data_IF_342097227881
#
_entry.id   IF_342097227881
#
_cell.length_a   1.000
_cell.length_b   1.000
_cell.length_c   1.000
_cell.angle_alpha   90.00
_cell.angle_beta   90.00
_cell.angle_gamma   90.00
#
_symmetry.space_group_name_H-M   'P 1'
#
loop_
_entity.id
_entity.type
_entity.pdbx_description
1 polymer ?
#
# COMPACT_ATOMS: atom_id res chain seq x y z
N UNK A 1 -29.08 3.50 1.46
CA UNK A 1 -29.78 3.62 2.69
C UNK A 1 -30.99 4.76 1.99
N UNK A 2 -32.10 4.68 1.81
CA UNK A 2 -32.90 5.72 2.09
C UNK A 2 -33.17 6.63 3.13
N UNK A 3 -33.49 7.60 3.06
CA UNK A 3 -33.66 8.50 4.16
C UNK A 3 -34.77 8.31 5.49
N UNK A 4 -35.79 7.45 4.73
CA UNK A 4 -37.11 6.86 5.02
C UNK A 4 -36.92 5.86 5.85
N UNK A 5 -35.55 4.86 5.42
CA UNK A 5 -34.49 3.51 6.67
C UNK A 5 -34.54 3.86 7.81
N UNK A 6 -33.68 5.17 7.83
CA UNK A 6 -32.98 5.29 8.92
C UNK A 6 -33.88 5.81 10.09
N UNK A 7 -34.86 6.66 9.75
CA UNK A 7 -35.87 7.13 10.76
C UNK A 7 -36.77 6.15 11.15
N UNK A 8 -36.54 4.89 10.61
CA UNK A 8 -37.50 3.53 10.96
C UNK A 8 -37.04 2.64 11.35
N UNK A 9 -35.54 2.75 11.67
CA UNK A 9 -34.63 1.87 12.75
C UNK A 9 -34.09 3.06 13.70
N UNK A 10 -35.07 3.87 13.99
CA UNK A 10 -35.07 4.25 15.51
C UNK A 10 -35.81 3.11 16.86
N UNK A 11 -34.82 3.35 17.56
CA UNK A 11 -35.72 2.42 18.49
C UNK A 11 -37.45 3.58 18.93
N UNK A 12 -38.77 3.16 18.79
CA UNK A 12 -39.58 3.93 19.24
C UNK A 12 -39.82 4.50 20.86
N UNK A 13 -39.10 3.71 21.44
CA UNK A 13 -38.52 4.48 23.09
C UNK A 13 -38.17 5.51 22.88
N UNK A 14 -36.50 5.37 21.89
CA UNK A 14 -36.24 6.66 22.26
C UNK A 14 -37.05 7.48 21.01
N UNK A 15 -37.61 7.69 20.21
CA UNK A 15 -37.82 8.63 19.51
C UNK A 15 -39.17 9.17 20.40
N UNK A 16 -39.93 8.31 21.17
CA UNK A 16 -40.94 8.61 22.51
C UNK A 16 -39.98 10.05 23.31
N UNK A 17 -39.39 9.72 23.71
CA UNK A 17 -38.64 10.23 24.63
C UNK A 17 -38.28 11.40 24.11
N UNK A 18 -37.18 11.52 22.71
CA UNK A 18 -36.96 12.65 22.37
C UNK A 18 -38.23 13.66 21.43
N UNK A 19 -39.19 12.96 21.46
CA UNK A 19 -40.38 13.64 21.06
C UNK A 19 -41.55 14.29 22.39
N UNK A 20 -41.13 13.67 23.53
CA UNK A 20 -42.00 14.11 24.67
C UNK A 20 -41.06 15.46 25.54
N UNK A 21 -39.19 15.55 24.99
CA UNK A 21 -38.78 16.74 25.37
C UNK A 21 -38.76 17.75 24.99
N UNK A 22 -39.11 17.25 23.48
CA UNK A 22 -39.01 18.35 22.53
C UNK A 22 -40.18 19.31 21.55
N UNK A 23 -41.57 19.26 22.39
CA UNK A 23 -42.57 19.84 21.72
C UNK A 23 -42.04 21.42 21.55
N UNK A 24 -40.75 21.94 20.55
CA UNK A 24 -41.06 23.69 20.22
C UNK A 24 -41.54 23.98 19.00
N UNK A 25 -42.35 25.10 19.84
CA UNK A 25 -43.14 26.05 18.47
C UNK A 25 -42.51 25.98 17.00
N UNK A 26 -41.16 26.02 17.05
CA UNK A 26 -40.41 25.98 15.67
C UNK A 26 -40.60 24.85 14.69
N UNK A 27 -40.87 23.92 14.96
CA UNK A 27 -41.40 22.61 14.06
C UNK A 27 -42.33 22.85 13.36
N UNK A 28 -43.16 24.02 13.27
CA UNK A 28 -44.62 24.06 12.68
C UNK A 28 -44.08 25.05 11.33
N UNK A 29 -43.01 25.54 11.17
CA UNK A 29 -42.22 26.49 9.70
C UNK A 29 -41.26 25.91 9.18
N UNK A 30 -42.24 24.83 7.93
CA UNK A 30 -41.29 25.31 6.69
C UNK A 30 -39.93 23.75 6.33
N UNK A 31 -39.66 23.30 5.29
CA UNK A 31 -39.60 23.07 5.07
C UNK A 31 -37.50 22.86 4.92
N UNK A 32 -37.15 23.45 5.19
CA UNK A 32 -35.33 23.33 6.00
C UNK A 32 -35.34 23.05 6.88
N UNK A 33 -36.58 22.71 7.95
CA UNK A 33 -36.20 22.01 9.29
C UNK A 33 -36.13 20.60 8.96
N UNK A 34 -36.62 20.19 8.46
CA UNK A 34 -36.37 18.22 7.85
C UNK A 34 -35.23 18.07 7.14
N UNK A 35 -34.69 18.86 6.39
CA UNK A 35 -33.62 18.99 5.68
C UNK A 35 -32.29 18.82 7.40
N UNK A 36 -32.51 20.11 7.69
CA UNK A 36 -31.87 19.88 9.22
C UNK A 36 -31.61 19.19 9.95
N UNK A 37 -32.43 18.55 10.69
CA UNK A 37 -32.74 17.17 11.54
C UNK A 37 -32.65 16.18 10.77
N UNK A 38 -33.07 15.59 9.54
CA UNK A 38 -32.01 14.68 8.90
C UNK A 38 -30.26 14.47 8.71
N UNK A 39 -30.13 15.98 8.32
CA UNK A 39 -28.51 16.05 8.51
C UNK A 39 -27.96 15.90 10.29
N UNK A 40 -28.80 16.52 10.94
CA UNK A 40 -28.63 16.28 12.79
C UNK A 40 -28.83 14.86 12.88
N UNK A 41 -29.65 13.94 12.51
CA UNK A 41 -29.42 12.47 13.08
C UNK A 41 -28.27 11.97 12.26
N UNK A 42 -28.01 12.48 10.85
CA UNK A 42 -26.94 11.38 9.98
C UNK A 42 -25.70 11.65 10.97
N UNK A 43 -25.54 12.94 11.39
CA UNK A 43 -24.02 13.31 12.22
C UNK A 43 -23.91 13.17 13.25
N UNK A 44 -25.37 12.65 14.73
CA UNK A 44 -25.31 11.96 15.43
C UNK A 44 -25.06 10.87 15.62
N UNK A 45 -26.08 9.67 14.42
CA UNK A 45 -25.42 8.44 13.51
C UNK A 45 -24.07 8.43 13.20
N UNK A 46 -23.22 8.82 12.51
CA UNK A 46 -22.39 9.00 11.89
C UNK A 46 -20.88 8.29 12.61
N UNK A 47 -20.83 8.79 13.86
CA UNK A 47 -20.13 7.48 14.68
C UNK A 47 -20.47 6.16 14.81
N UNK A 48 -21.59 5.66 14.51
CA UNK A 48 -21.93 4.59 14.98
C UNK A 48 -22.21 3.67 13.50
N UNK A 49 -22.50 4.88 12.65
CA UNK A 49 -22.35 3.72 10.98
C UNK A 49 -21.02 4.02 10.77
N UNK A 50 -20.54 4.74 10.82
CA UNK A 50 -18.43 4.91 10.38
C UNK A 50 -18.14 3.44 11.33
N UNK A 51 -18.68 3.12 12.27
CA UNK A 51 -17.86 1.80 13.29
C UNK A 51 -18.11 1.15 12.61
N UNK A 52 -19.53 0.52 12.41
CA UNK A 52 -19.89 -0.76 11.24
C UNK A 52 -19.80 -0.88 9.96
N UNK A 53 -19.58 0.52 9.29
CA UNK A 53 -18.62 0.08 8.13
C UNK A 53 -17.04 -0.46 8.25
N UNK A 54 -16.78 0.02 9.67
CA UNK A 54 -14.97 -0.74 9.51
C UNK A 54 -15.19 -1.99 9.88
N UNK A 55 -16.11 -2.51 10.98
CA UNK A 55 -16.35 -3.91 11.23
C UNK A 55 -16.75 -5.14 9.52
N UNK A 56 -17.78 -4.15 8.47
CA UNK A 56 -17.93 -4.78 7.43
C UNK A 56 -16.57 -5.01 6.72
N UNK A 57 -15.74 -3.56 6.88
CA UNK A 57 -14.69 -4.05 5.70
C UNK A 57 -13.78 -4.92 6.79
N UNK A 58 -13.50 -4.84 8.05
CA UNK A 58 -12.68 -5.98 8.89
C UNK A 58 -12.64 -7.16 8.48
N UNK A 59 -14.14 -7.65 8.49
CA UNK A 59 -14.78 -9.31 8.52
C UNK A 59 -14.29 -9.24 7.11
N UNK A 60 -14.62 -8.07 5.70
CA UNK A 60 -14.21 -8.77 4.44
C UNK A 60 -12.56 -9.46 4.28
N UNK A 61 -11.43 -8.46 4.88
CA UNK A 61 -10.15 -8.53 4.45
C UNK A 61 -9.86 -9.73 5.74
N UNK A 62 -10.54 -10.05 6.92
CA UNK A 62 -10.48 -11.47 7.57
C UNK A 62 -10.95 -12.58 6.49
N UNK A 63 -11.74 -12.52 6.30
CA UNK A 63 -12.63 -13.66 5.19
C UNK A 63 -11.34 -13.85 4.08
N UNK A 64 -10.86 -12.40 3.48
CA UNK A 64 -9.92 -13.09 2.45
C UNK A 64 -8.64 -13.54 2.56
N UNK A 65 -8.39 -13.13 3.65
CA UNK A 65 -6.93 -13.96 4.42
C UNK A 65 -6.66 -15.04 4.68
N UNK A 66 -8.04 -15.65 5.45
CA UNK A 66 -8.58 -17.50 5.84
C UNK A 66 -8.80 -17.88 4.30
N UNK A 67 -9.30 -17.34 3.50
CA UNK A 67 -10.06 -17.98 2.27
C UNK A 67 -8.57 -18.11 1.42
N UNK A 68 -7.43 -17.62 1.72
CA UNK A 68 -5.93 -17.52 0.54
C UNK A 68 -5.22 -18.98 1.09
N UNK A 69 -5.65 -19.58 2.20
CA UNK A 69 -4.79 -20.93 3.13
C UNK A 69 -6.12 -21.78 2.87
N UNK A 70 -5.23 -22.95 2.79
CA UNK A 70 -6.20 -24.06 2.86
C UNK A 70 -6.50 -24.80 4.00
N UNK A 71 -7.78 -25.35 4.27
CA UNK A 71 -8.41 -25.79 5.28
C UNK A 71 -7.31 -26.57 6.06
N UNK A 72 -6.85 -27.22 5.76
CA UNK A 72 -5.90 -28.39 6.47
C UNK A 72 -4.26 -27.92 6.92
N UNK A 73 -4.27 -26.55 6.44
CA UNK A 73 -2.79 -26.09 7.06
C UNK A 73 -3.35 -24.61 7.80
N UNK A 74 -4.71 -24.43 8.16
CA UNK A 74 -5.24 -23.39 8.64
C UNK A 74 -4.71 -23.43 10.46
N UNK A 75 -4.01 -22.85 11.01
CA UNK A 75 -3.83 -22.28 11.98
C UNK A 75 -4.00 -21.28 12.77
N UNK A 76 -4.48 -21.20 14.00
CA UNK A 76 -4.70 -19.59 14.61
C UNK A 76 -3.39 -18.62 14.96
N UNK A 77 -3.47 -17.58 14.21
CA UNK A 77 -2.38 -16.76 13.85
C UNK A 77 -1.97 -16.41 15.33
N UNK A 78 -0.58 -16.20 15.51
CA UNK A 78 -0.30 -15.46 17.33
C UNK A 78 -0.99 -13.78 16.90
N UNK A 79 -1.30 -13.85 18.58
CA UNK A 79 -2.02 -12.14 18.27
C UNK A 79 -1.66 -11.23 18.39
N UNK A 80 0.04 -11.72 18.47
CA UNK A 80 0.90 -10.23 18.38
C UNK A 80 1.13 -9.69 16.83
N UNK A 81 0.58 -10.83 16.33
CA UNK A 81 0.61 -10.50 14.44
C UNK A 81 -0.78 -9.87 14.50
N UNK A 82 -2.23 -11.23 14.80
CA UNK A 82 -2.75 -10.78 14.38
C UNK A 82 -4.03 -9.64 14.63
N UNK A 83 -3.61 -8.86 15.79
CA UNK A 83 -4.64 -8.07 16.10
C UNK A 83 -3.67 -6.15 15.65
N UNK A 84 -2.67 -6.34 15.76
CA UNK A 84 -2.11 -5.07 15.07
C UNK A 84 -2.59 -5.02 13.22
N UNK A 85 -2.62 -6.15 12.77
CA UNK A 85 -3.09 -6.30 10.79
C UNK A 85 -4.79 -5.90 11.36
N UNK A 86 -5.04 -6.68 12.05
CA UNK A 86 -6.88 -6.23 12.15
C UNK A 86 -6.70 -5.02 12.45
N UNK A 87 -6.25 -4.24 13.37
CA UNK A 87 -6.30 -2.28 13.43
C UNK A 87 -6.14 -2.12 12.38
N UNK A 88 -5.24 -2.00 11.51
CA UNK A 88 -4.36 -1.49 10.45
C UNK A 88 -6.06 -1.54 9.22
N UNK A 89 -6.48 -3.26 8.86
CA UNK A 89 -7.13 -3.64 7.76
C UNK A 89 -8.48 -2.01 7.97
N UNK A 90 -8.85 -2.25 9.06
CA UNK A 90 -9.93 -1.35 9.33
C UNK A 90 -10.01 0.02 8.36
N UNK A 91 -8.67 0.65 8.56
CA UNK A 91 -8.48 1.93 7.51
C UNK A 91 -8.17 1.66 5.98
N UNK A 92 -8.60 0.34 5.47
CA UNK A 92 -7.66 0.23 4.15
C UNK A 92 -9.39 0.11 3.24
N UNK A 93 -9.38 0.39 2.37
CA UNK A 93 -10.72 0.01 1.75
C UNK A 93 -9.69 -1.50 0.69
N UNK A 94 -10.88 -2.52 -0.04
CA UNK A 94 -10.25 -3.26 -1.27
C UNK A 94 -9.53 -3.01 -2.07
N UNK A 95 -9.41 -1.67 -2.81
CA UNK A 95 -8.64 -1.91 -3.27
C UNK A 95 -7.23 -1.13 -2.63
N UNK A 96 -7.27 -0.92 -1.75
CA UNK A 96 -6.08 -0.24 -1.15
C UNK A 96 -4.46 -1.71 -1.48
N UNK A 97 -3.45 -1.26 -2.29
CA UNK A 97 -2.62 -1.83 -2.37
C UNK A 97 -1.91 -1.84 -1.00
N UNK A 98 -1.50 -1.12 0.05
CA UNK A 98 -1.10 -1.45 1.33
C UNK A 98 -2.12 -2.38 2.21
N UNK A 99 -3.50 -2.02 1.95
CA UNK A 99 -4.64 -3.43 2.64
C UNK A 99 -4.12 -4.53 2.27
N UNK A 100 -4.10 -5.07 0.58
CA UNK A 100 -3.95 -6.58 0.52
C UNK A 100 -2.39 -6.90 0.66
N UNK A 101 -1.41 -6.18 0.99
CA UNK A 101 0.01 -5.93 1.77
C UNK A 101 -0.44 -6.88 2.96
N UNK A 102 -1.20 -6.28 4.08
CA UNK A 102 -2.08 -6.65 5.15
C UNK A 102 -2.67 -8.00 5.32
N UNK A 103 -3.47 -8.53 4.28
CA UNK A 103 -4.00 -9.60 3.97
C UNK A 103 -3.31 -10.58 3.52
N UNK A 104 -1.92 -10.12 2.97
CA UNK A 104 -1.48 -11.17 2.25
C UNK A 104 -0.50 -12.02 3.61
N UNK A 105 0.26 -10.68 4.61
CA UNK A 105 0.79 -11.15 5.74
C UNK A 105 -0.06 -11.85 6.73
N UNK A 106 -1.11 -11.91 6.80
CA UNK A 106 -1.57 -12.62 7.91
C UNK A 106 -2.27 -13.76 7.25
N UNK A 107 -2.40 -13.77 6.14
CA UNK A 107 -2.26 -15.58 5.31
C UNK A 107 -1.48 -16.06 5.38
N UNK A 108 -0.49 -15.18 5.60
CA UNK A 108 1.36 -16.36 5.96
C UNK A 108 0.94 -16.52 7.42
N UNK A 109 0.62 -15.97 8.24
CA UNK A 109 0.38 -15.92 9.88
C UNK A 109 -0.43 -17.31 10.65
N UNK A 110 -1.56 -16.86 9.14
CA UNK A 110 -2.71 -17.99 9.53
C UNK A 110 -2.29 -19.72 8.71
N UNK A 111 -1.26 -19.76 8.03
CA UNK A 111 -0.52 -21.29 7.23
C UNK A 111 0.33 -21.67 8.18
N UNK A 112 0.07 -22.70 8.61
CA UNK A 112 1.27 -23.59 9.22
C UNK A 112 2.70 -23.72 8.58
N UNK A 113 2.56 -23.71 7.13
CA UNK A 113 3.44 -24.08 6.71
C UNK A 113 4.69 -22.83 6.49
N UNK A 114 3.74 -21.22 6.21
CA UNK A 114 4.76 -20.55 5.36
C UNK A 114 4.35 -19.30 7.01
N UNK A 115 3.90 -19.75 8.07
CA UNK A 115 4.07 -18.77 9.23
C UNK A 115 5.37 -18.37 9.87
N UNK A 116 6.47 -18.88 9.12
CA UNK A 116 7.63 -18.53 9.61
C UNK A 116 8.00 -17.33 8.57
N UNK A 117 7.26 -16.97 7.74
CA UNK A 117 7.24 -16.12 6.78
C UNK A 117 6.87 -14.53 7.19
N UNK A 118 5.67 -14.89 8.46
CA UNK A 118 5.42 -13.91 8.82
C UNK A 118 6.29 -12.88 10.26
N UNK A 119 6.95 -12.37 9.75
CA UNK A 119 7.67 -11.49 10.60
C UNK A 119 7.20 -10.02 11.22
N UNK A 120 7.36 -10.09 13.04
CA UNK A 120 6.01 -8.90 13.48
C UNK A 120 6.44 -7.59 12.86
N UNK A 121 7.82 -7.59 12.44
CA UNK A 121 8.19 -6.13 12.07
C UNK A 121 7.51 -5.73 10.58
N UNK A 122 6.57 -6.82 10.08
CA UNK A 122 6.39 -6.46 9.16
C UNK A 122 5.15 -5.56 8.90
N UNK A 123 4.34 -5.46 10.00
CA UNK A 123 3.26 -4.64 10.56
C UNK A 123 3.48 -3.12 10.30
N UNK A 124 4.81 -3.11 10.79
CA UNK A 124 4.89 -1.49 10.79
C UNK A 124 5.93 -0.64 9.57
N UNK A 125 6.57 -1.81 8.82
CA UNK A 125 6.99 -1.35 7.42
C UNK A 125 5.95 -1.28 6.44
N UNK A 126 4.83 -2.38 6.59
CA UNK A 126 3.35 -1.97 5.62
C UNK A 126 2.77 -0.87 6.33
N UNK A 127 2.90 -0.45 7.53
CA UNK A 127 2.11 0.99 7.31
C UNK A 127 2.82 2.05 7.32
N UNK A 128 4.41 1.61 7.16
CA UNK A 128 5.12 3.67 6.58
C UNK A 128 4.96 3.56 5.01
N UNK A 129 4.53 2.26 4.17
CA UNK A 129 4.95 2.40 2.89
C UNK A 129 3.41 2.90 2.45
N UNK A 130 3.91 3.88 1.07
CA UNK A 130 3.03 4.42 -0.08
C UNK A 130 2.68 3.29 -1.05
N UNK A 131 2.00 3.67 -1.38
CA UNK A 131 1.49 2.76 -2.80
C UNK A 131 2.38 2.67 -4.07
N UNK A 132 3.05 3.77 -4.29
CA UNK A 132 4.23 3.45 -4.74
C UNK A 132 5.75 3.07 -4.61
N UNK A 133 5.57 3.27 -3.75
CA UNK A 133 6.69 2.36 -2.76
C UNK A 133 6.69 1.07 -3.08
N UNK A 134 5.49 0.00 -2.76
CA UNK A 134 5.16 -1.03 -3.27
C UNK A 134 4.98 -1.51 -4.34
N UNK A 135 5.19 -0.80 -5.67
CA UNK A 135 5.05 -0.69 -6.84
C UNK A 135 6.67 -1.28 -7.26
N UNK A 136 7.36 -0.10 -6.55
CA UNK A 136 8.67 -0.08 -6.45
C UNK A 136 9.48 -1.41 -5.80
N UNK A 137 9.13 -2.22 -4.59
CA UNK A 137 9.59 -3.09 -4.20
C UNK A 137 9.59 -4.17 -5.15
N UNK A 138 8.24 -4.47 -6.15
CA UNK A 138 8.27 -5.43 -7.33
C UNK A 138 9.11 -5.01 -8.32
N UNK A 139 9.23 -4.11 -8.94
CA UNK A 139 10.21 -3.58 -10.16
C UNK A 139 11.71 -4.32 -9.33
N UNK A 140 12.61 -4.14 -8.03
CA UNK A 140 12.94 -4.11 -7.39
C UNK A 140 13.46 -5.81 -7.40
N UNK A 141 12.51 -5.98 -7.06
CA UNK A 141 12.40 -7.62 -6.69
C UNK A 141 12.47 -8.46 -8.43
N UNK A 142 11.93 -8.06 -9.52
CA UNK A 142 12.19 -8.88 -10.43
C UNK A 142 13.39 -8.52 -11.16
N UNK A 143 14.43 -7.40 -11.04
CA UNK A 143 15.58 -7.46 -11.73
C UNK A 143 16.32 -7.84 -11.25
N UNK A 144 16.75 -7.40 -9.80
CA UNK A 144 18.08 -8.31 -9.07
C UNK A 144 19.45 -8.40 -9.62
N UNK A 145 19.71 -6.82 -9.42
CA UNK A 145 19.79 -5.60 -8.64
C UNK A 145 19.01 -4.92 -10.08
N UNK A 146 18.19 -3.89 -9.19
CA UNK A 146 17.83 -2.91 -10.13
C UNK A 146 18.50 -1.59 -10.15
N UNK A 147 18.86 -1.39 -11.49
CA UNK A 147 19.45 0.18 -11.79
C UNK A 147 18.48 1.25 -11.88
N UNK A 148 19.31 2.55 -11.13
CA UNK A 148 17.83 3.88 -11.14
C UNK A 148 18.85 5.20 -11.29
N UNK A 149 18.38 5.42 -12.53
CA UNK A 149 19.49 6.73 -13.41
C UNK A 149 18.68 7.90 -12.51
N UNK A 150 19.99 8.96 -12.20
CA UNK A 150 19.60 10.38 -11.96
C UNK A 150 20.30 11.30 -13.04
N UNK A 151 19.20 12.21 -13.37
CA UNK A 151 19.50 12.92 -14.19
C UNK A 151 20.79 14.00 -14.14
N UNK A 152 21.67 14.77 -14.80
CA UNK A 152 22.89 15.14 -14.98
C UNK A 152 22.09 16.67 -14.79
N UNK A 153 20.98 17.42 -15.00
CA UNK A 153 20.72 18.73 -14.72
C UNK A 153 19.64 18.29 -13.50
N UNK A 154 19.99 19.74 -12.30
CA UNK A 154 19.27 20.12 -11.39
C UNK A 154 17.71 20.35 -11.75
N UNK A 155 17.47 20.67 -12.95
CA UNK A 155 15.89 21.23 -13.27
C UNK A 155 15.00 19.70 -13.51
N UNK A 156 15.74 18.81 -13.73
CA UNK A 156 14.69 17.52 -14.18
C UNK A 156 14.40 16.54 -13.24
N UNK A 157 13.50 16.25 -12.58
CA UNK A 157 13.20 15.97 -11.26
C UNK A 157 13.29 14.78 -11.86
N UNK A 158 13.32 14.25 -12.43
CA UNK A 158 13.23 12.29 -13.03
C UNK A 158 13.10 12.04 -14.91
N UNK A 159 13.59 10.57 -14.75
CA UNK A 159 14.06 10.25 -16.23
C UNK A 159 12.58 9.29 -16.67
N UNK A 160 11.97 9.78 -17.44
CA UNK A 160 10.98 8.59 -17.87
C UNK A 160 11.54 8.04 -18.93
N UNK A 161 10.64 7.25 -19.53
CA UNK A 161 10.62 6.23 -20.69
C UNK A 161 11.59 6.55 -21.67
N UNK A 162 10.80 7.35 -22.61
CA UNK A 162 11.51 7.75 -24.16
C UNK A 162 13.13 8.58 -23.65
N UNK A 163 13.45 9.54 -22.50
CA UNK A 163 15.00 10.04 -22.10
C UNK A 163 15.62 9.04 -21.40
N UNK A 164 15.35 8.04 -20.79
CA UNK A 164 15.88 7.15 -20.09
C UNK A 164 16.81 6.01 -21.39
N UNK A 165 15.73 5.78 -22.15
CA UNK A 165 16.29 4.88 -23.52
C UNK A 165 17.22 6.06 -24.38
N UNK A 166 16.95 7.19 -24.65
CA UNK A 166 17.67 7.72 -25.47
C UNK A 166 19.21 8.12 -24.74
N UNK A 167 19.09 8.24 -23.19
CA UNK A 167 20.59 8.58 -22.55
C UNK A 167 21.18 6.98 -22.84
N UNK A 168 20.40 6.04 -22.50
CA UNK A 168 21.14 4.59 -22.77
C UNK A 168 21.60 4.26 -23.91
N UNK A 169 21.06 5.23 -25.17
CA UNK A 169 21.33 4.59 -26.54
C UNK A 169 22.52 5.15 -26.97
N UNK A 170 22.56 6.84 -26.37
CA UNK A 170 23.43 7.71 -26.51
C UNK A 170 25.07 7.86 -25.78
N UNK A 171 24.84 6.65 -24.89
CA UNK A 171 26.12 6.65 -23.99
C UNK A 171 27.12 5.86 -24.87
N UNK A 172 28.17 5.71 -24.08
CA UNK A 172 29.91 5.32 -24.78
C UNK A 172 29.91 3.58 -24.08
N UNK A 173 28.74 2.97 -23.60
CA UNK A 173 28.31 1.91 -23.28
C UNK A 173 28.25 0.50 -24.17
N UNK A 174 28.87 -0.38 -24.65
CA UNK A 174 28.57 -1.51 -25.06
C UNK A 174 26.85 -1.64 -25.28
N UNK A 175 26.87 -2.74 -26.51
CA UNK A 175 25.56 -2.32 -27.17
C UNK A 175 24.93 -3.66 -26.19
N UNK A 176 25.52 -4.85 -24.93
CA UNK A 176 25.37 -5.95 -23.85
C UNK A 176 24.77 -4.96 -23.21
N UNK A 177 25.96 -4.01 -23.09
CA UNK A 177 25.30 -3.41 -20.99
C UNK A 177 24.32 -2.22 -21.41
N UNK A 178 24.37 -1.90 -22.73
CA UNK A 178 22.86 -1.14 -22.79
C UNK A 178 21.63 -2.04 -22.47
N UNK A 179 21.70 -3.07 -23.59
CA UNK A 179 20.47 -4.03 -23.25
C UNK A 179 20.03 -4.15 -22.00
N UNK A 180 21.52 -4.50 -21.37
CA UNK A 180 21.48 -4.99 -19.67
C UNK A 180 20.40 -3.72 -18.73
N UNK A 181 21.28 -2.53 -18.60
CA UNK A 181 20.55 -1.40 -18.37
C UNK A 181 19.22 -1.21 -18.21
N UNK A 182 18.79 -1.52 -19.81
CA UNK A 182 17.03 -1.12 -20.02
C UNK A 182 16.47 -2.32 -19.54
N UNK A 183 16.97 -3.33 -19.70
CA UNK A 183 16.07 -4.70 -18.65
C UNK A 183 16.01 -3.97 -17.14
N UNK A 184 16.90 -3.34 -16.52
CA UNK A 184 17.33 -3.89 -15.20
C UNK A 184 16.58 -2.28 -14.36
N UNK A 185 16.75 -0.93 -15.46
CA UNK A 185 16.07 0.21 -14.71
C UNK A 185 14.62 0.19 -14.12
N UNK A 186 14.78 0.32 -13.21
CA UNK A 186 13.74 1.02 -12.73
C UNK A 186 12.84 2.13 -13.47
N UNK A 187 11.44 2.05 -13.72
CA UNK A 187 10.53 2.43 -14.41
C UNK A 187 9.65 3.09 -13.81
N UNK A 188 10.14 4.34 -13.11
CA UNK A 188 9.54 5.91 -12.76
C UNK A 188 7.44 6.11 -13.23
N UNK A 189 7.75 5.66 -14.58
CA UNK A 189 6.70 6.11 -15.65
C UNK A 189 5.05 5.06 -14.74
N UNK A 190 5.91 3.80 -14.63
CA UNK A 190 4.68 3.39 -13.87
C UNK A 190 4.62 3.68 -12.68
N UNK A 191 4.54 4.47 -11.95
CA UNK A 191 4.61 5.37 -10.16
C UNK A 191 3.44 6.20 -10.36
N UNK A 192 2.49 6.30 -9.52
CA UNK A 192 1.58 7.33 -9.95
C UNK A 192 2.11 8.76 -9.78
N UNK A 193 3.17 9.11 -8.83
CA UNK A 193 4.15 10.36 -8.83
C UNK A 193 5.62 9.61 -9.03
N UNK A 194 5.76 9.80 -10.08
CA UNK A 194 7.04 9.38 -10.76
C UNK A 194 8.33 10.61 -10.14
N UNK A 195 8.20 11.63 -9.79
CA UNK A 195 9.04 12.22 -9.53
C UNK A 195 9.40 12.34 -8.06
N UNK A 196 8.90 11.49 -7.75
CA UNK A 196 9.52 11.07 -5.59
C UNK A 196 10.38 9.90 -6.12
N UNK A 197 10.52 9.08 -7.15
CA UNK A 197 10.74 7.51 -6.91
C UNK A 197 12.50 7.75 -6.18
N UNK A 198 13.23 8.94 -6.08
CA UNK A 198 14.40 9.29 -5.55
C UNK A 198 14.43 8.84 -3.97
N UNK A 199 13.08 9.70 -3.37
CA UNK A 199 12.73 9.90 -2.82
C UNK A 199 11.86 8.63 -1.68
N UNK A 200 11.35 7.61 -2.81
CA UNK A 200 11.07 6.25 -2.33
C UNK A 200 11.90 5.32 -2.26
N UNK A 201 13.13 6.04 -3.05
CA UNK A 201 14.01 4.53 -2.28
C UNK A 201 15.07 4.69 -1.57
N UNK A 202 15.11 6.19 -1.05
CA UNK A 202 15.66 6.37 0.08
C UNK A 202 14.99 6.03 1.48
N UNK A 203 13.58 5.79 1.34
CA UNK A 203 12.47 5.56 2.41
C UNK A 203 12.77 3.71 2.42
N UNK A 204 12.65 3.47 1.47
CA UNK A 204 13.18 2.02 1.16
C UNK A 204 14.49 1.66 1.43
N UNK A 205 15.39 1.89 1.71
CA UNK A 205 17.15 1.83 2.51
C UNK A 205 16.87 1.87 3.80
N UNK A 206 15.56 3.29 4.15
CA UNK A 206 16.15 3.57 5.86
C UNK A 206 15.09 2.35 6.75
N UNK A 207 14.26 2.09 6.03
CA UNK A 207 13.30 0.80 6.29
C UNK A 207 13.88 -0.28 6.27
N UNK A 208 15.43 -0.88 5.88
CA UNK A 208 15.77 -2.35 5.79
C UNK A 208 15.50 -2.70 4.46
N UNK A 209 14.67 -2.56 3.31
CA UNK A 209 14.00 -3.76 3.08
C UNK A 209 15.19 -3.66 1.46
N UNK A 210 15.53 -2.27 1.12
CA UNK A 210 16.24 -2.59 0.25
C UNK A 210 17.82 -1.35 0.35
N UNK A 211 19.02 -2.35 -0.40
CA UNK A 211 20.17 -2.03 0.03
C UNK A 211 20.83 -1.65 -1.10
N UNK A 212 22.52 -0.69 -0.88
CA UNK A 212 22.89 -0.61 -2.65
C UNK A 212 24.25 -1.96 -3.05
N UNK A 213 23.74 -1.76 -3.91
CA UNK A 213 24.83 -2.76 -4.86
C UNK A 213 26.05 -2.26 -5.29
N UNK A 214 27.05 -2.68 -5.50
CA UNK A 214 28.10 -2.32 -6.30
C UNK A 214 28.52 -3.38 -7.32
N UNK A 215 28.17 -4.61 -6.82
CA UNK A 215 28.25 -5.73 -7.85
C UNK A 215 28.51 -5.69 -8.77
N UNK A 216 27.63 -5.07 -9.93
CA UNK A 216 27.58 -4.71 -11.01
C UNK A 216 28.26 -4.53 -11.92
N UNK A 217 29.45 -3.13 -11.24
CA UNK A 217 30.58 -2.15 -11.49
C UNK A 217 31.71 -3.57 -12.13
N UNK A 218 31.59 -4.39 -11.13
CA UNK A 218 32.73 -5.27 -11.00
C UNK A 218 32.89 -6.43 -12.51
N UNK A 219 31.49 -6.73 -12.77
CA UNK A 219 30.82 -7.80 -13.84
C UNK A 219 30.69 -7.22 -14.91
N UNK A 220 29.13 -7.07 -15.16
CA UNK A 220 28.51 -6.63 -16.88
C UNK A 220 28.88 -5.18 -16.66
N UNK A 221 29.06 -4.07 -16.02
CA UNK A 221 29.39 -2.84 -16.19
C UNK A 221 30.78 -2.21 -15.81
N UNK A 222 31.92 -3.58 -16.01
CA UNK A 222 33.09 -3.42 -15.81
C UNK A 222 33.58 -2.78 -17.13
N UNK A 223 34.53 -1.59 -16.77
CA UNK A 223 35.15 -0.71 -17.61
C UNK A 223 33.79 0.00 -18.62
N UNK A 224 32.89 0.30 -18.03
CA UNK A 224 32.17 1.17 -19.28
C UNK A 224 32.24 2.79 -18.88
N UNK A 225 32.39 3.19 -19.51
CA UNK A 225 32.94 4.51 -20.06
C UNK A 225 31.67 5.35 -20.45
N UNK A 226 31.50 6.97 -19.82
CA UNK A 226 31.00 7.75 -20.35
C UNK A 226 29.28 7.62 -20.46
N UNK A 227 28.68 7.48 -19.22
CA UNK A 227 27.03 8.13 -19.30
C UNK A 227 27.41 9.34 -18.73
N UNK A 228 26.61 10.04 -19.62
CA UNK A 228 26.22 11.30 -19.54
C UNK A 228 25.25 11.36 -18.26
N UNK A 229 24.87 10.61 -17.73
CA UNK A 229 24.19 10.43 -16.51
C UNK A 229 24.85 9.68 -15.30
N UNK A 230 24.61 9.80 -13.87
CA UNK A 230 24.99 8.86 -13.08
C UNK A 230 23.19 8.00 -12.63
N UNK A 231 24.06 6.41 -12.48
CA UNK A 231 22.87 5.47 -12.17
C UNK A 231 23.85 4.52 -11.35
N UNK A 232 22.51 3.72 -10.55
CA UNK A 232 23.21 3.23 -9.12
C UNK A 232 22.09 2.00 -9.18
N UNK A 233 22.86 1.01 -8.31
CA UNK A 233 22.12 -0.39 -8.03
C UNK A 233 21.44 -0.13 -6.69
N UNK A 234 20.28 -1.01 -7.00
CA UNK A 234 19.20 -0.95 -5.53
C UNK A 234 18.72 -2.79 -6.07
N UNK A 235 19.17 -3.49 -4.72
CA UNK A 235 18.05 -4.79 -4.69
C UNK A 235 17.14 -4.72 -3.02
N UNK A 236 16.78 -5.73 -3.04
CA UNK A 236 16.06 -6.46 -2.44
C UNK A 236 17.39 -7.40 -0.88
N UNK A 237 17.64 -6.80 0.48
CA UNK A 237 18.17 -7.84 1.21
C UNK A 237 17.81 -8.79 1.67
N UNK A 238 18.39 -9.82 2.13
CA UNK A 238 17.94 -10.85 3.01
C UNK A 238 16.35 -10.54 3.57
N UNK A 239 16.20 -9.38 4.71
CA UNK A 239 14.81 -9.21 5.04
C UNK A 239 13.75 -8.62 4.35
N UNK A 240 14.44 -7.87 2.93
CA UNK A 240 13.77 -7.56 1.92
C UNK A 240 13.19 -8.70 0.99
N UNK A 241 14.05 -9.29 0.58
CA UNK A 241 13.03 -10.77 0.10
C UNK A 241 12.39 -11.60 1.04
N UNK A 242 12.19 -11.77 2.01
CA UNK A 242 11.58 -12.23 2.80
C UNK A 242 10.16 -11.41 2.91
N UNK A 243 10.09 -10.45 3.17
CA UNK A 243 9.33 -8.88 2.78
C UNK A 243 8.37 -8.95 2.07
N UNK A 244 9.14 -9.44 0.61
CA UNK A 244 8.52 -9.74 -0.93
C UNK A 244 7.60 -10.53 -0.93
N UNK A 245 8.04 -11.67 -0.32
CA UNK A 245 7.38 -12.74 -0.46
C UNK A 245 6.54 -13.26 0.87
N UNK A 246 6.42 -12.41 2.02
CA UNK A 246 5.34 -12.50 2.58
C UNK A 246 4.34 -11.34 2.61
N UNK A 247 4.57 -10.37 1.79
CA UNK A 247 3.66 -9.21 1.54
C UNK A 247 3.21 -9.07 0.43
N UNK A 248 4.28 -8.69 -0.72
CA UNK A 248 3.97 -8.74 -2.38
C UNK A 248 3.71 -10.09 -3.00
N UNK A 249 4.24 -10.83 -2.60
CA UNK A 249 4.45 -12.69 -3.68
C UNK A 249 2.63 -13.16 -3.20
N UNK A 250 2.24 -13.71 -4.40
CA UNK A 250 1.12 -14.34 -4.49
C UNK A 250 1.73 -16.07 -4.23
N UNK A 251 3.05 -16.25 -4.72
CA UNK A 251 3.54 -17.45 -4.11
C UNK A 251 3.98 -17.81 -3.04
#
# INVERSE_FOLDING_TARGET
>A
MDDLDLIKAIPTEVAKAAYDDTISPALKETGKIGQDLVKTLRLVLFPLQYAATLQDRLAGHLRKSIERVPEDRRIAPVESLALPIAEQLRFHDDKSVVGNMFVSLLSRAIDRERVGEAHPAFVQIISQLAPDEAALIQQIAAAKPAAYMRPPKKDVAVLLNDQREALINTSGMADEQKRHLQRIAVRPEELAQPELVYTYIEHLVSLGVVSYFNAPWNDVFKGAKGASFDFWFVGLNGLGELFHRACLSDE
#
